data_IF_626569112822
#
_entry.id   IF_626569112822
#
_cell.length_a   1.000
_cell.length_b   1.000
_cell.length_c   1.000
_cell.angle_alpha   90.00
_cell.angle_beta   90.00
_cell.angle_gamma   90.00
#
_symmetry.space_group_name_H-M   'P 1'
#
loop_
_entity.id
_entity.type
_entity.pdbx_description
1 polymer ?
#
# COMPACT_ATOMS: atom_id res chain seq x y z
N UNK A 1 -1.37 -49.16 14.01
CA UNK A 1 -1.54 -48.04 14.97
C UNK A 1 -0.70 -46.71 14.26
N UNK A 2 0.69 -46.93 13.43
CA UNK A 2 1.09 -46.02 12.72
C UNK A 2 0.61 -45.19 11.20
N UNK A 3 -0.36 -45.97 10.97
CA UNK A 3 -0.92 -45.37 9.86
C UNK A 3 -2.33 -44.46 10.53
N UNK A 4 -2.63 -44.59 11.30
CA UNK A 4 -3.46 -43.18 11.99
C UNK A 4 -2.93 -42.24 12.93
N UNK A 5 -1.66 -42.29 13.25
CA UNK A 5 -0.82 -41.31 13.81
C UNK A 5 -0.13 -40.41 12.65
N UNK A 6 0.00 -41.22 11.55
CA UNK A 6 0.59 -40.33 9.99
C UNK A 6 -0.11 -39.29 9.99
N UNK A 7 -1.53 -39.91 10.09
CA UNK A 7 -3.44 -38.91 9.17
C UNK A 7 -3.30 -37.54 10.50
N UNK A 8 -3.07 -38.35 11.42
CA UNK A 8 -3.36 -37.61 12.58
C UNK A 8 -1.88 -35.97 12.40
N UNK A 9 -0.94 -36.30 12.43
CA UNK A 9 0.20 -35.57 12.16
C UNK A 9 0.18 -34.39 10.74
N UNK A 10 -0.52 -35.23 9.94
CA UNK A 10 -0.59 -34.54 8.79
C UNK A 10 -1.79 -33.30 9.15
N UNK A 11 -2.86 -33.55 9.23
CA UNK A 11 -3.84 -32.81 10.14
C UNK A 11 -3.10 -31.70 10.93
N UNK A 12 -2.60 -32.31 11.83
CA UNK A 12 -1.70 -30.93 12.95
C UNK A 12 -0.78 -29.86 11.96
N UNK A 13 -0.48 -30.61 10.82
CA UNK A 13 0.54 -29.71 10.10
C UNK A 13 -0.28 -28.77 8.91
N UNK A 14 -1.50 -28.92 8.89
CA UNK A 14 -2.37 -28.07 7.97
C UNK A 14 -2.53 -26.99 9.09
N UNK A 15 -3.35 -27.04 9.80
CA UNK A 15 -3.58 -26.41 10.89
C UNK A 15 -2.58 -25.30 11.31
N UNK A 16 -1.29 -25.41 11.05
CA UNK A 16 0.00 -24.36 11.48
C UNK A 16 0.05 -23.00 10.24
N UNK A 17 -0.70 -22.88 9.30
CA UNK A 17 -0.27 -22.47 8.21
C UNK A 17 -1.53 -21.24 8.09
N UNK A 18 -2.39 -21.32 8.66
CA UNK A 18 -3.56 -19.95 9.35
C UNK A 18 -2.45 -19.03 10.42
N UNK A 19 -1.47 -19.61 10.99
CA UNK A 19 -1.22 -18.59 11.98
C UNK A 19 0.04 -17.43 11.70
N UNK A 20 1.12 -18.40 10.34
CA UNK A 20 2.00 -17.01 9.91
C UNK A 20 1.38 -15.98 9.25
N UNK A 21 0.75 -14.68 9.76
CA UNK A 21 0.07 -13.36 9.18
C UNK A 21 1.46 -12.51 9.45
N UNK A 22 2.46 -12.49 9.11
CA UNK A 22 3.55 -11.77 8.86
C UNK A 22 3.18 -11.26 7.48
N UNK A 23 2.25 -10.08 7.39
CA UNK A 23 2.04 -9.32 6.31
C UNK A 23 3.67 -9.48 5.03
N UNK A 24 3.29 -9.75 3.49
CA UNK A 24 4.45 -9.16 2.80
C UNK A 24 4.93 -7.76 2.99
N UNK A 25 4.06 -6.87 3.19
CA UNK A 25 3.76 -5.49 2.87
C UNK A 25 3.25 -4.34 4.22
N UNK A 26 3.90 -3.66 3.89
CA UNK A 26 3.34 -2.85 5.70
C UNK A 26 2.34 -1.67 4.52
N UNK A 27 1.29 -1.71 5.53
CA UNK A 27 -0.01 -1.09 5.08
C UNK A 27 -0.16 0.08 6.11
N UNK A 28 0.59 0.06 7.39
CA UNK A 28 0.38 0.81 8.29
C UNK A 28 -1.73 1.44 8.45
N UNK A 29 -1.83 2.19 8.76
CA UNK A 29 -3.33 2.34 8.84
C UNK A 29 -4.29 2.81 8.33
N UNK A 30 -3.79 2.35 6.36
CA UNK A 30 -4.74 2.48 5.59
C UNK A 30 -5.85 2.26 5.65
N UNK A 31 -6.00 0.83 6.06
CA UNK A 31 -8.04 0.52 6.25
C UNK A 31 -8.21 1.87 7.14
N UNK A 32 -8.31 2.47 8.12
CA UNK A 32 -8.77 3.38 8.93
C UNK A 32 -8.71 4.53 8.30
N UNK A 33 -7.74 4.92 7.67
CA UNK A 33 -7.12 6.37 6.68
C UNK A 33 -8.32 6.55 6.01
N UNK A 34 -8.34 5.66 5.34
CA UNK A 34 -9.91 5.52 4.01
C UNK A 34 -10.93 5.72 4.70
N UNK A 35 -11.36 5.18 5.64
CA UNK A 35 -12.95 4.92 6.55
C UNK A 35 -12.92 6.57 6.61
N UNK A 36 -12.21 7.10 6.90
CA UNK A 36 -11.84 8.52 7.83
C UNK A 36 -12.62 9.50 6.47
N UNK A 37 -11.22 9.12 5.52
CA UNK A 37 -11.33 9.98 4.00
C UNK A 37 -12.62 10.22 3.88
N UNK A 38 -13.21 9.08 3.92
CA UNK A 38 -14.53 9.29 3.15
C UNK A 38 -15.99 9.36 3.89
N UNK A 39 -15.85 9.11 5.00
CA UNK A 39 -16.82 8.54 5.81
C UNK A 39 -16.79 10.07 7.03
N UNK A 40 -15.68 10.73 7.26
CA UNK A 40 -16.05 11.77 7.93
C UNK A 40 -14.82 12.63 7.95
N UNK A 41 -15.35 13.96 6.93
CA UNK A 41 -15.03 14.95 6.44
C UNK A 41 -13.87 15.83 7.23
N UNK A 42 -14.63 16.63 8.78
CA UNK A 42 -13.44 17.02 9.76
C UNK A 42 -12.18 16.17 9.99
N UNK A 43 -12.06 14.88 9.94
CA UNK A 43 -10.75 14.62 10.53
C UNK A 43 -9.93 14.26 9.33
N UNK A 44 -10.69 13.96 7.46
CA UNK A 44 -10.00 13.92 6.67
C UNK A 44 -8.37 14.31 6.20
N UNK A 45 -8.55 15.42 7.07
CA UNK A 45 -7.30 16.54 6.29
C UNK A 45 -5.99 15.69 7.74
N UNK A 46 -6.48 15.91 8.97
CA UNK A 46 -5.49 14.97 9.46
C UNK A 46 -4.91 13.46 9.35
N UNK A 47 -6.08 12.92 9.21
CA UNK A 47 -5.81 11.35 8.41
C UNK A 47 -5.02 11.31 6.79
N UNK A 48 -5.21 12.18 6.24
CA UNK A 48 -4.52 12.39 5.18
C UNK A 48 -2.71 12.83 5.60
N UNK A 49 -2.73 13.70 6.36
CA UNK A 49 -1.56 14.20 6.88
C UNK A 49 -1.09 12.55 7.35
N UNK A 50 -1.65 12.23 8.35
CA UNK A 50 -0.77 10.75 9.12
C UNK A 50 -0.31 9.88 7.32
N UNK A 51 -1.45 10.05 6.92
CA UNK A 51 -1.08 9.15 5.27
C UNK A 51 0.63 9.10 4.57
N UNK A 52 0.44 10.38 4.72
CA UNK A 52 1.78 11.27 3.82
C UNK A 52 2.94 11.20 4.67
N UNK A 53 2.72 10.75 5.84
CA UNK A 53 4.23 10.51 7.15
C UNK A 53 4.25 9.13 6.61
N UNK A 54 3.67 8.25 6.84
CA UNK A 54 3.43 6.80 6.67
C UNK A 54 4.19 6.29 5.14
N UNK A 55 3.59 7.00 4.40
CA UNK A 55 4.36 6.25 3.09
C UNK A 55 5.30 7.19 2.71
N UNK A 56 5.91 8.23 3.00
CA UNK A 56 7.35 8.73 2.86
C UNK A 56 8.35 7.81 4.08
N UNK A 57 7.88 7.61 5.46
CA UNK A 57 9.12 7.20 6.20
C UNK A 57 8.84 5.51 6.79
N UNK A 58 7.68 4.84 6.16
CA UNK A 58 7.21 3.82 6.49
C UNK A 58 8.26 2.58 5.71
N UNK A 59 7.75 1.39 5.73
CA UNK A 59 8.64 0.21 5.49
C UNK A 59 9.50 -0.03 5.47
N UNK A 60 9.80 -1.37 5.38
CA UNK A 60 11.42 -1.79 5.39
C UNK A 60 11.84 -2.26 4.41
N UNK A 61 13.32 -3.06 3.89
CA UNK A 61 13.97 -3.39 3.23
C UNK A 61 12.88 -4.59 2.93
N UNK A 62 12.72 -5.65 4.14
CA UNK A 62 12.06 -6.82 4.29
C UNK A 62 10.57 -6.96 4.31
N UNK A 63 9.81 -5.30 4.70
CA UNK A 63 8.68 -5.47 4.42
C UNK A 63 8.11 -4.37 3.45
N UNK A 64 8.10 -4.15 2.53
CA UNK A 64 8.01 -2.32 1.79
C UNK A 64 6.75 -2.27 1.86
N UNK A 65 6.89 -0.34 1.73
CA UNK A 65 4.99 -0.52 1.56
C UNK A 65 4.10 -0.93 0.89
N UNK A 66 2.86 -1.50 0.95
CA UNK A 66 1.91 -1.70 0.36
C UNK A 66 1.88 -1.25 -1.04
N UNK A 67 1.81 -2.22 -2.62
CA UNK A 67 1.45 -1.84 -3.79
C UNK A 67 0.13 -0.69 -3.76
N UNK A 68 0.35 0.16 -4.21
CA UNK A 68 -0.64 0.94 -4.20
C UNK A 68 -0.59 2.68 -3.40
N UNK A 69 0.13 2.62 -2.51
CA UNK A 69 0.03 3.25 -1.39
C UNK A 69 0.68 4.39 -1.84
N UNK A 70 2.16 4.50 -2.62
CA UNK A 70 2.51 5.35 -3.48
C UNK A 70 1.70 6.21 -4.40
N UNK A 71 0.87 5.25 -5.11
CA UNK A 71 0.04 5.78 -6.63
C UNK A 71 -1.13 7.07 -5.67
N UNK A 72 -1.73 6.15 -4.83
CA UNK A 72 -3.06 6.96 -4.39
C UNK A 72 -1.93 8.52 -3.14
N UNK A 73 -1.09 8.36 -2.90
CA UNK A 73 -0.06 9.60 -2.10
C UNK A 73 -0.20 10.68 -3.64
N UNK A 74 0.19 10.28 -4.32
CA UNK A 74 0.36 11.16 -6.21
C UNK A 74 -0.94 11.53 -6.25
N UNK A 75 -2.16 11.07 -6.04
CA UNK A 75 -3.47 11.22 -6.34
C UNK A 75 -4.08 11.95 -5.18
N UNK A 76 -3.89 11.93 -4.35
CA UNK A 76 -4.35 13.12 -3.10
C UNK A 76 -3.39 14.39 -3.58
N UNK A 77 -2.40 14.34 -3.67
CA UNK A 77 -1.63 15.64 -4.00
C UNK A 77 -1.98 16.06 -5.38
N UNK A 78 -2.67 15.60 -6.43
CA UNK A 78 -2.80 15.82 -7.52
C UNK A 78 -4.06 16.67 -7.42
N UNK A 79 -5.00 15.97 -6.56
CA UNK A 79 -6.53 16.33 -6.20
C UNK A 79 -6.44 17.43 -5.51
N UNK A 80 -5.35 17.96 -4.85
CA UNK A 80 -4.81 19.17 -3.88
C UNK A 80 -4.30 20.42 -5.21
N UNK A 81 -3.84 20.20 -6.18
CA UNK A 81 -3.30 21.16 -7.47
C UNK A 81 -2.02 20.83 -7.33
N UNK A 82 -1.73 20.38 -6.55
CA UNK A 82 0.19 19.95 -6.50
C UNK A 82 0.56 18.77 -7.46
N UNK A 83 0.67 19.57 -8.42
CA UNK A 83 1.01 18.46 -9.83
C UNK A 83 2.68 17.61 -9.37
N UNK A 84 3.65 18.56 -8.88
CA UNK A 84 4.64 18.00 -8.82
C UNK A 84 5.40 17.25 -7.89
N UNK A 85 4.44 17.29 -6.60
CA UNK A 85 4.24 16.38 -5.58
C UNK A 85 3.57 14.87 -6.37
N UNK A 86 2.35 15.16 -6.82
CA UNK A 86 1.83 13.56 -7.64
C UNK A 86 2.62 13.16 -8.30
N UNK A 87 3.80 13.88 -9.34
CA UNK A 87 4.57 13.13 -9.71
C UNK A 87 5.50 12.13 -9.43
N UNK A 88 6.17 13.05 -8.33
CA UNK A 88 7.03 12.40 -7.36
C UNK A 88 6.66 10.91 -6.49
N UNK A 89 5.24 10.94 -6.46
CA UNK A 89 4.87 10.01 -5.68
C UNK A 89 4.74 8.95 -7.06
N UNK A 90 4.12 8.99 -8.12
CA UNK A 90 3.44 8.30 -9.26
C UNK A 90 5.46 7.66 -9.64
N UNK A 91 6.19 8.31 -9.29
CA UNK A 91 7.50 7.80 -9.77
C UNK A 91 7.95 6.76 -8.14
N UNK A 92 7.81 7.13 -7.24
CA UNK A 92 7.72 6.29 -6.73
C UNK A 92 6.88 4.96 -6.53
N UNK A 93 6.01 4.71 -6.49
CA UNK A 93 5.29 3.61 -6.68
C UNK A 93 5.43 3.16 -8.40
N UNK A 94 6.36 3.45 -9.26
CA UNK A 94 6.61 3.02 -10.42
C UNK A 94 8.08 2.09 -10.32
N UNK A 95 9.05 2.94 -9.27
CA UNK A 95 9.96 2.46 -8.89
C UNK A 95 9.57 1.00 -8.08
N UNK A 96 8.61 0.66 -7.24
CA UNK A 96 8.92 -0.06 -6.31
C UNK A 96 7.97 -1.33 -7.06
N UNK A 97 6.98 -0.92 -7.79
CA UNK A 97 6.01 -1.90 -8.28
C UNK A 97 6.50 -2.12 -9.87
N UNK A 98 6.72 -3.17 -10.53
CA UNK A 98 6.87 -3.17 -11.70
C UNK A 98 5.40 -3.49 -12.45
N UNK A 99 4.33 -3.60 -11.44
CA UNK A 99 2.88 -4.09 -12.26
C UNK A 99 2.48 -3.13 -12.45
N UNK A 100 3.24 -1.62 -11.54
CA UNK A 100 2.41 -0.51 -12.01
C UNK A 100 2.54 0.37 -13.04
N UNK A 101 4.17 -0.12 -13.56
CA UNK A 101 4.84 1.13 -14.52
C UNK A 101 3.65 1.01 -15.78
N UNK A 102 3.20 0.22 -16.42
CA UNK A 102 2.40 0.69 -16.91
C UNK A 102 1.03 2.15 -17.05
N UNK A 103 0.40 1.65 -16.05
CA UNK A 103 -0.52 2.72 -15.47
C UNK A 103 0.14 4.00 -15.31
N UNK A 104 1.65 4.11 -14.55
CA UNK A 104 2.34 5.45 -14.12
C UNK A 104 2.76 5.73 -15.01
N UNK A 105 3.61 5.32 -16.07
CA UNK A 105 4.01 5.57 -17.15
C UNK A 105 2.91 6.75 -18.11
N UNK A 106 1.56 6.66 -17.83
CA UNK A 106 0.98 6.99 -18.31
C UNK A 106 0.76 8.47 -17.68
N UNK A 107 0.32 8.55 -16.64
CA UNK A 107 -0.48 9.44 -15.88
C UNK A 107 0.96 10.21 -15.89
N UNK A 108 2.51 10.21 -15.41
CA UNK A 108 3.19 11.07 -15.32
C UNK A 108 3.02 11.76 -16.69
N UNK A 109 3.52 10.91 -17.58
CA UNK A 109 3.82 11.61 -18.96
C UNK A 109 2.27 12.14 -19.48
N UNK A 110 0.93 12.16 -19.10
CA UNK A 110 0.18 13.35 -19.10
C UNK A 110 0.29 14.36 -18.40
N UNK A 111 0.88 14.00 -17.30
CA UNK A 111 1.03 15.54 -16.07
C UNK A 111 2.24 16.16 -16.91
N UNK A 112 3.14 16.01 -16.97
CA UNK A 112 4.21 16.24 -17.90
C UNK A 112 4.04 17.58 -18.63
N UNK A 113 3.35 16.64 -20.23
CA UNK A 113 2.75 17.70 -20.90
C UNK A 113 1.75 18.52 -20.62
N UNK A 114 1.26 18.97 -19.65
CA UNK A 114 0.45 20.00 -19.15
C UNK A 114 0.94 20.61 -18.70
N UNK A 115 2.18 21.01 -18.28
CA UNK A 115 3.09 22.18 -17.32
C UNK A 115 3.60 22.72 -18.65
#
# INVERSE_FOLDING_TARGET
MTKRFLLALSMFVLLAGCASNQGLYEWGQYQETLFVVYQEPALKEEALKNYMEFVETGGTPEHPIAPGLFAEAGTFMLEQGDVDSAIKFYKLEYDAWPESRPMLSMLIKNLEARQ
#
